data_IF_205486629672
#
_entry.id   IF_205486629672
#
_cell.length_a   1.000
_cell.length_b   1.000
_cell.length_c   1.000
_cell.angle_alpha   90.00
_cell.angle_beta   90.00
_cell.angle_gamma   90.00
#
_symmetry.space_group_name_H-M   'P 1'
#
loop_
_entity.id
_entity.type
_entity.pdbx_description
1 polymer ?
#
# COMPACT_ATOMS: atom_id res chain seq x y z
N UNK A 1 14.77 -13.49 8.89
CA UNK A 1 15.47 -13.39 10.13
C UNK A 1 16.98 -13.04 10.16
N UNK A 2 17.96 -13.35 9.34
CA UNK A 2 18.75 -12.72 9.21
C UNK A 2 18.72 -11.44 9.53
N UNK A 3 18.47 -10.64 8.33
CA UNK A 3 18.61 -9.34 8.66
C UNK A 3 17.66 -8.16 9.61
N UNK A 4 16.82 -8.90 10.34
CA UNK A 4 16.26 -8.41 11.43
C UNK A 4 17.30 -8.57 12.93
N UNK A 5 17.94 -9.64 12.71
CA UNK A 5 19.64 -9.99 13.74
C UNK A 5 20.66 -9.07 13.59
N UNK A 6 20.81 -8.09 12.17
CA UNK A 6 21.63 -7.36 12.25
C UNK A 6 23.08 -8.40 11.48
N UNK A 7 22.86 -9.84 10.54
CA UNK A 7 23.65 -10.47 10.05
C UNK A 7 24.08 -9.80 8.69
N UNK A 8 24.92 -10.78 8.32
CA UNK A 8 25.98 -10.24 7.34
C UNK A 8 24.90 -10.66 5.99
N UNK A 9 24.91 -11.73 6.40
CA UNK A 9 23.63 -12.74 5.47
C UNK A 9 22.31 -12.55 5.35
N UNK A 10 21.65 -11.48 5.93
CA UNK A 10 20.26 -10.68 5.86
C UNK A 10 20.39 -9.93 4.11
N UNK A 11 19.13 -9.90 3.60
CA UNK A 11 18.74 -9.22 1.98
C UNK A 11 19.31 -7.89 2.05
N UNK A 12 19.62 -7.14 3.25
CA UNK A 12 20.08 -5.66 3.05
C UNK A 12 21.64 -5.75 3.84
N UNK A 13 22.03 -7.05 3.76
CA UNK A 13 23.46 -7.23 4.74
C UNK A 13 23.38 -7.21 6.42
N UNK A 14 22.19 -7.25 6.87
CA UNK A 14 21.90 -6.83 8.32
C UNK A 14 21.45 -5.04 8.76
N UNK A 15 21.52 -4.50 7.55
CA UNK A 15 21.56 -2.89 7.80
C UNK A 15 19.57 -2.28 7.62
N UNK A 16 18.94 -3.08 7.08
CA UNK A 16 17.71 -2.93 7.41
C UNK A 16 16.54 -2.69 8.57
N UNK A 17 16.97 -3.54 9.12
CA UNK A 17 16.65 -3.96 10.23
C UNK A 17 14.82 -4.43 10.13
N UNK A 18 13.91 -4.41 10.51
CA UNK A 18 12.68 -4.26 9.73
C UNK A 18 11.85 -3.76 8.97
N UNK A 19 11.99 -2.27 8.54
CA UNK A 19 11.46 -1.63 7.72
C UNK A 19 11.92 -1.34 6.32
N UNK A 20 13.31 -1.38 6.08
CA UNK A 20 14.29 -1.22 5.20
C UNK A 20 15.10 -2.61 4.51
N UNK A 21 13.99 -3.71 4.29
CA UNK A 21 14.17 -4.49 3.44
C UNK A 21 13.89 -4.88 2.35
N UNK A 22 15.41 -5.06 1.07
CA UNK A 22 15.33 -5.00 -0.35
C UNK A 22 15.74 -6.58 -0.70
N UNK A 23 15.47 -6.48 -1.54
CA UNK A 23 15.85 -7.65 -2.20
C UNK A 23 15.40 -7.59 -4.06
N UNK A 24 16.63 -7.22 -5.20
CA UNK A 24 16.38 -7.30 -6.36
C UNK A 24 16.41 -8.39 -6.89
N UNK A 25 16.67 -9.61 -6.79
CA UNK A 25 16.13 -10.62 -6.77
C UNK A 25 14.49 -11.18 -6.69
N UNK A 26 13.97 -10.60 -5.63
CA UNK A 26 12.54 -11.07 -5.49
C UNK A 26 11.82 -9.51 -6.32
N UNK A 27 12.61 -8.54 -6.99
CA UNK A 27 11.75 -7.73 -7.56
C UNK A 27 10.86 -6.99 -5.97
N UNK A 28 11.65 -6.88 -4.96
CA UNK A 28 11.10 -6.06 -3.46
C UNK A 28 12.09 -5.02 -3.43
N UNK A 29 11.69 -3.76 -3.59
CA UNK A 29 12.48 -2.28 -4.06
C UNK A 29 11.75 -1.86 -2.43
N UNK A 30 11.88 -2.39 -1.46
CA UNK A 30 12.04 -2.02 0.20
C UNK A 30 10.92 -1.21 0.54
N UNK A 31 10.83 -1.12 1.91
CA UNK A 31 9.81 -0.01 2.75
C UNK A 31 10.84 0.99 2.81
N UNK A 32 10.25 2.01 3.15
CA UNK A 32 10.36 3.42 3.71
C UNK A 32 10.02 4.26 4.31
N UNK A 33 10.96 5.02 5.28
CA UNK A 33 10.98 5.49 6.28
C UNK A 33 10.29 6.59 6.24
N UNK A 34 10.31 7.31 5.09
CA UNK A 34 9.33 8.36 5.07
C UNK A 34 8.36 8.43 4.00
N UNK A 35 7.44 8.31 4.65
CA UNK A 35 5.79 8.47 4.65
C UNK A 35 5.23 8.91 3.31
N UNK A 36 5.03 8.34 2.06
CA UNK A 36 4.35 8.57 0.84
C UNK A 36 5.58 8.68 -0.28
N UNK A 37 7.49 7.87 0.23
CA UNK A 37 8.55 8.11 -0.94
C UNK A 37 8.51 6.86 -1.63
N UNK A 38 7.64 5.80 -1.08
CA UNK A 38 7.29 4.21 -1.89
C UNK A 38 6.59 4.63 -3.50
N UNK A 39 5.17 5.75 -3.30
CA UNK A 39 4.87 6.22 -4.54
C UNK A 39 5.23 6.77 -5.31
N UNK A 40 6.30 8.04 -5.56
CA UNK A 40 6.96 8.18 -6.77
C UNK A 40 8.18 6.93 -7.22
N UNK A 41 8.53 6.32 -6.44
CA UNK A 41 9.34 5.81 -6.57
C UNK A 41 9.10 4.34 -7.44
N UNK A 42 7.26 4.10 -7.04
CA UNK A 42 6.92 2.56 -7.04
C UNK A 42 6.71 3.46 -9.05
N UNK A 43 6.06 4.65 -9.22
CA UNK A 43 5.83 5.43 -10.31
C UNK A 43 7.16 4.84 -11.33
N UNK A 44 8.15 5.30 -10.44
CA UNK A 44 9.35 5.16 -11.14
C UNK A 44 9.65 3.89 -12.20
N UNK A 45 9.66 2.61 -10.87
CA UNK A 45 9.39 1.42 -11.35
C UNK A 45 8.88 1.40 -12.51
N UNK A 46 7.61 1.87 -13.13
CA UNK A 46 6.24 1.73 -13.71
C UNK A 46 7.14 2.12 -15.15
N UNK A 47 7.61 3.43 -15.16
CA UNK A 47 7.92 4.20 -16.04
C UNK A 47 8.91 3.50 -16.84
N UNK A 48 10.32 2.83 -15.62
CA UNK A 48 11.34 1.94 -16.31
C UNK A 48 10.83 0.67 -17.08
N UNK A 49 9.48 0.31 -16.54
CA UNK A 49 8.87 -0.81 -17.37
C UNK A 49 8.56 -0.36 -18.41
N UNK A 50 7.48 0.70 -18.80
CA UNK A 50 7.04 1.07 -19.81
C UNK A 50 8.37 1.36 -21.05
N UNK A 51 9.37 1.83 -20.66
CA UNK A 51 10.27 2.33 -21.38
C UNK A 51 10.94 1.26 -21.84
N UNK A 52 10.96 0.08 -21.10
CA UNK A 52 11.95 -1.44 -21.80
C UNK A 52 10.87 -2.05 -22.57
N UNK A 53 9.80 -1.40 -22.68
CA UNK A 53 8.66 -2.84 -23.04
C UNK A 53 8.80 -4.02 -22.63
N UNK A 54 8.34 -4.05 -21.18
CA UNK A 54 8.27 -5.02 -20.32
C UNK A 54 6.84 -5.15 -20.00
N UNK A 55 6.43 -6.20 -19.99
CA UNK A 55 5.00 -6.63 -19.90
C UNK A 55 5.40 -7.14 -18.27
N UNK A 56 5.38 -6.19 -17.23
CA UNK A 56 5.40 -5.93 -15.59
C UNK A 56 4.64 -5.13 -15.43
N UNK A 57 4.11 -5.17 -13.70
CA UNK A 57 2.95 -4.00 -13.40
C UNK A 57 4.38 -3.18 -12.00
N UNK A 58 4.48 -2.15 -11.97
CA UNK A 58 4.81 -1.97 -10.35
C UNK A 58 3.56 -1.46 -9.76
N UNK A 59 4.12 -2.42 -7.99
CA UNK A 59 2.88 -2.75 -7.22
C UNK A 59 3.43 -1.40 -5.79
N UNK A 60 2.33 -0.97 -5.43
CA UNK A 60 2.99 -0.22 -4.36
C UNK A 60 1.97 0.17 -3.19
N UNK A 61 2.15 -0.02 -2.35
CA UNK A 61 1.18 0.04 -1.05
C UNK A 61 1.71 0.90 -0.60
N UNK A 62 0.36 1.83 0.16
CA UNK A 62 0.22 2.93 1.20
C UNK A 62 -0.56 2.50 1.82
N UNK A 63 -0.01 3.25 3.38
CA UNK A 63 -1.56 3.65 4.08
C UNK A 63 -2.33 4.45 4.21
N UNK A 64 -3.65 4.12 4.36
CA UNK A 64 -4.31 5.91 4.75
C UNK A 64 -3.73 6.93 5.26
N UNK A 65 -3.11 7.37 6.01
CA UNK A 65 -2.41 8.66 6.21
C UNK A 65 -1.41 9.06 5.38
N UNK A 66 -0.86 8.19 4.68
CA UNK A 66 -0.15 8.43 3.33
C UNK A 66 -0.63 8.71 2.32
N UNK A 67 -2.24 8.59 2.26
CA UNK A 67 -2.51 9.59 0.93
C UNK A 67 -2.84 10.43 0.71
N UNK A 68 -2.32 11.71 1.88
CA UNK A 68 -2.87 12.72 2.57
C UNK A 68 -1.26 13.69 2.29
N UNK A 69 -0.19 12.90 1.59
CA UNK A 69 1.21 13.55 0.90
C UNK A 69 1.16 14.18 -0.51
N UNK A 70 1.45 15.23 -0.47
CA UNK A 70 1.69 16.09 -1.65
C UNK A 70 2.24 15.44 -2.54
N UNK A 71 3.01 14.93 -2.60
CA UNK A 71 4.20 13.70 -3.59
C UNK A 71 3.16 12.39 -4.05
N UNK A 72 2.22 12.14 -3.16
CA UNK A 72 1.05 10.64 -3.34
C UNK A 72 0.43 11.45 -4.97
N UNK A 73 0.04 12.41 -5.05
CA UNK A 73 -1.29 13.13 -6.33
C UNK A 73 -0.06 13.83 -7.02
N UNK A 74 1.00 14.25 -6.90
CA UNK A 74 1.81 14.03 -7.77
C UNK A 74 2.40 13.02 -8.84
N UNK A 75 2.69 11.67 -8.39
CA UNK A 75 2.78 10.54 -8.99
C UNK A 75 1.64 9.70 -9.45
N UNK A 76 0.42 10.22 -8.97
CA UNK A 76 -0.59 9.66 -9.74
C UNK A 76 -0.59 10.73 -10.71
N UNK A 77 -0.85 11.79 -11.31
CA UNK A 77 -0.51 12.44 -12.14
C UNK A 77 0.21 12.09 -13.01
N UNK A 78 1.57 12.01 -12.62
CA UNK A 78 2.51 11.13 -13.51
C UNK A 78 2.56 10.23 -13.52
N UNK A 79 1.58 9.24 -13.18
CA UNK A 79 1.37 7.32 -13.65
C UNK A 79 0.14 7.83 -14.92
N UNK A 80 -0.82 8.50 -14.60
CA UNK A 80 -1.91 8.56 -15.25
C UNK A 80 -1.40 9.23 -16.76
N UNK A 81 -0.93 10.76 -16.57
CA UNK A 81 -0.16 11.08 -17.89
C UNK A 81 0.68 10.28 -18.93
N UNK A 82 1.21 9.03 -17.68
CA UNK A 82 2.58 8.31 -19.12
C UNK A 82 2.12 7.07 -19.35
N UNK A 83 0.24 6.58 -18.71
CA UNK A 83 -0.05 5.60 -18.78
C UNK A 83 0.63 4.98 -18.32
N UNK A 84 1.25 5.05 -17.02
CA UNK A 84 2.30 3.80 -16.76
C UNK A 84 1.04 2.50 -16.26
N UNK A 85 2.00 1.36 -16.00
CA UNK A 85 1.73 0.13 -15.87
C UNK A 85 1.74 0.01 -14.11
N UNK A 86 1.23 0.60 -13.33
CA UNK A 86 1.12 0.73 -11.63
C UNK A 86 -0.10 0.52 -11.37
N UNK A 87 -0.16 -0.27 -10.32
CA UNK A 87 -1.22 -1.17 -9.24
C UNK A 87 -0.75 -0.08 -8.00
N UNK A 88 -1.76 1.07 -7.94
CA UNK A 88 -1.66 1.49 -6.31
C UNK A 88 -2.60 0.80 -5.04
N UNK A 89 -2.11 0.46 -4.08
CA UNK A 89 -2.85 -0.87 -2.80
C UNK A 89 -2.70 0.53 -1.85
N UNK A 90 -3.97 0.88 -1.31
CA UNK A 90 -4.28 1.35 -0.47
C UNK A 90 -4.90 0.44 0.88
N UNK A 91 -4.20 0.01 2.06
CA UNK A 91 -4.59 -0.44 3.26
C UNK A 91 -5.09 0.31 4.05
N UNK A 92 -6.49 0.70 3.67
CA UNK A 92 -7.24 1.24 4.92
C UNK A 92 -7.60 0.85 6.05
N UNK A 93 -6.68 1.26 6.90
CA UNK A 93 -6.91 0.21 8.67
C UNK A 93 -7.72 1.47 9.17
N UNK A 94 -8.16 2.85 9.17
CA UNK A 94 -8.71 3.93 9.23
C UNK A 94 -7.72 4.75 10.39
N UNK A 95 -6.84 4.70 10.86
CA UNK A 95 -5.64 5.13 11.70
C UNK A 95 -4.58 5.46 11.14
N UNK A 96 -4.10 6.72 10.91
CA UNK A 96 -2.59 7.21 10.48
C UNK A 96 -1.99 7.49 12.09
N UNK A 97 -1.05 6.18 12.45
CA UNK A 97 -0.96 6.35 13.67
C UNK A 97 -1.93 6.32 14.89
N UNK A 98 -1.79 7.52 15.74
CA UNK A 98 -3.27 7.48 16.50
C UNK A 98 -4.34 8.64 15.68
N UNK A 99 -4.36 9.34 14.85
CA UNK A 99 -5.02 9.99 13.94
C UNK A 99 -5.61 8.83 13.43
N UNK A 100 -7.63 9.23 13.49
CA UNK A 100 -8.06 8.53 12.83
C UNK A 100 -8.57 9.27 11.42
N UNK A 101 -8.89 8.67 10.11
CA UNK A 101 -9.09 8.90 9.16
C UNK A 101 -10.32 10.22 9.04
N UNK A 102 -11.26 9.96 9.94
CA UNK A 102 -11.93 11.18 9.72
C UNK A 102 -12.06 12.68 10.05
N UNK A 103 -10.64 12.62 11.24
CA UNK A 103 -9.82 14.08 11.16
C UNK A 103 -9.03 14.14 10.76
N UNK A 104 -8.70 13.66 9.67
CA UNK A 104 -7.25 13.77 8.45
C UNK A 104 -7.60 13.99 7.17
N UNK A 105 -8.56 13.05 6.89
CA UNK A 105 -9.40 13.00 5.30
C UNK A 105 -10.54 13.92 5.38
N UNK A 106 -10.32 14.50 4.39
CA UNK A 106 -11.64 15.23 3.74
C UNK A 106 -12.47 13.70 2.68
N UNK A 107 -13.39 13.81 2.92
CA UNK A 107 -14.17 11.95 2.40
C UNK A 107 -13.75 10.85 2.92
N UNK A 108 -14.33 10.04 2.60
CA UNK A 108 -14.58 9.02 3.08
C UNK A 108 -14.23 7.38 2.30
N UNK A 109 -13.75 7.99 0.73
CA UNK A 109 -13.54 6.87 0.03
C UNK A 109 -11.97 7.75 -0.63
N UNK A 110 -10.86 6.78 0.03
CA UNK A 110 -9.52 7.18 -0.63
C UNK A 110 -9.18 7.18 -1.53
N UNK A 111 -9.38 6.06 -2.57
CA UNK A 111 -9.29 5.58 -3.94
C UNK A 111 -10.19 6.72 -5.03
N UNK A 112 -11.32 7.22 -4.47
CA UNK A 112 -11.54 8.40 -5.15
C UNK A 112 -10.59 9.47 -5.40
N UNK A 113 -10.17 10.33 -4.80
CA UNK A 113 -9.22 10.89 -4.89
C UNK A 113 -7.82 10.22 -6.11
N UNK A 114 -7.78 9.35 -6.49
CA UNK A 114 -7.00 9.16 -7.78
C UNK A 114 -8.06 9.58 -9.14
N UNK A 115 -9.53 9.70 -9.02
CA UNK A 115 -9.86 9.72 -10.49
C UNK A 115 -9.87 11.01 -10.78
N UNK A 116 -9.59 11.98 -10.19
CA UNK A 116 -9.26 13.23 -10.26
C UNK A 116 -8.37 13.17 -11.23
N UNK A 117 -7.43 12.35 -11.18
CA UNK A 117 -6.18 12.44 -12.27
C UNK A 117 -6.75 10.83 -13.52
N UNK A 118 -7.96 10.86 -13.68
CA UNK A 118 -8.06 9.77 -14.60
C UNK A 118 -8.07 8.34 -14.18
N UNK A 119 -7.52 7.65 -13.04
CA UNK A 119 -7.23 7.01 -12.43
C UNK A 119 -8.75 5.70 -12.22
N UNK A 120 -8.65 4.87 -12.81
CA UNK A 120 -9.63 3.75 -12.49
C UNK A 120 -9.29 2.96 -11.23
N UNK A 121 -10.59 2.91 -10.04
CA UNK A 121 -10.21 1.93 -9.03
C UNK A 121 -11.47 1.78 -8.31
N UNK A 122 -11.29 1.31 -7.07
CA UNK A 122 -12.61 0.17 -6.46
C UNK A 122 -12.15 0.32 -4.93
N UNK A 123 -12.90 0.15 -4.09
CA UNK A 123 -12.97 -0.27 -2.75
C UNK A 123 -13.18 -1.69 -2.53
N UNK A 124 -12.68 -2.83 -1.75
CA UNK A 124 -12.87 -3.66 -1.74
C UNK A 124 -12.91 -4.32 -0.10
N UNK A 125 -13.43 -5.23 0.56
CA UNK A 125 -13.24 -5.77 2.13
C UNK A 125 -11.74 -6.20 1.66
N UNK A 126 -10.83 -5.78 2.74
CA UNK A 126 -9.65 -6.02 2.60
C UNK A 126 -9.25 -7.40 3.57
N UNK A 127 -10.05 -7.69 4.16
CA UNK A 127 -10.30 -8.77 5.30
C UNK A 127 -10.55 -10.37 4.97
N UNK A 128 -11.38 -10.13 3.52
CA UNK A 128 -11.59 -11.16 2.80
C UNK A 128 -10.71 -11.76 1.93
N UNK A 129 -10.09 -12.92 1.68
CA UNK A 129 -8.97 -13.21 0.94
C UNK A 129 -9.37 -13.14 -0.70
N UNK A 130 -10.69 -13.51 -0.64
CA UNK A 130 -11.12 -14.24 -2.25
C UNK A 130 -11.76 -12.59 -2.90
N UNK A 131 -12.10 -11.73 -2.38
CA UNK A 131 -12.47 -10.45 -2.68
C UNK A 131 -11.20 -9.86 -3.04
N UNK A 132 -10.28 -9.54 -2.48
CA UNK A 132 -8.51 -9.20 -2.42
C UNK A 132 -8.64 -9.81 -4.12
N UNK A 133 -8.27 -11.20 -3.57
CA UNK A 133 -8.21 -11.73 -4.96
C UNK A 133 -8.28 -10.97 -6.17
N UNK A 134 -9.45 -11.55 -6.11
CA UNK A 134 -10.55 -11.02 -7.28
C UNK A 134 -10.27 -9.41 -7.95
N UNK A 135 -9.85 -8.77 -7.17
CA UNK A 135 -9.63 -7.21 -7.20
C UNK A 135 -8.21 -7.34 -7.69
N UNK A 136 -7.47 -7.91 -7.18
CA UNK A 136 -6.25 -8.13 -7.53
C UNK A 136 -6.26 -8.45 -9.60
N UNK A 137 -6.83 -9.02 -9.77
CA UNK A 137 -7.16 -10.16 -11.01
C UNK A 137 -7.70 -9.21 -11.80
N UNK A 138 -9.07 -8.40 -11.37
CA UNK A 138 -9.46 -6.96 -12.39
C UNK A 138 -8.41 -6.16 -12.49
N UNK A 139 -7.54 -5.77 -11.79
CA UNK A 139 -6.52 -4.44 -11.76
C UNK A 139 -5.53 -5.09 -12.60
N UNK A 140 -4.84 -6.11 -12.27
CA UNK A 140 -3.90 -6.84 -13.30
C UNK A 140 -4.65 -6.80 -14.81
N UNK A 141 -5.85 -7.22 -15.11
CA UNK A 141 -6.08 -7.38 -16.34
C UNK A 141 -6.50 -6.32 -17.07
N UNK A 142 -6.96 -5.37 -15.86
CA UNK A 142 -7.18 -3.67 -16.59
C UNK A 142 -6.03 -2.93 -17.14
N UNK A 143 -4.87 -3.32 -16.01
CA UNK A 143 -3.51 -2.54 -16.38
C UNK A 143 -2.68 -3.30 -17.66
N UNK A 144 -2.85 -4.26 -17.62
CA UNK A 144 -2.38 -5.25 -18.80
C UNK A 144 -2.98 -5.24 -20.16
N UNK A 145 -4.42 -4.53 -20.15
CA UNK A 145 -5.03 -4.33 -21.66
C UNK A 145 -5.19 -3.10 -21.52
N UNK A 146 -4.68 -1.82 -20.75
CA UNK A 146 -4.97 -0.62 -21.45
C UNK A 146 -3.86 0.25 -21.06
N UNK A 147 -2.61 -0.27 -20.34
CA UNK A 147 -1.20 -0.01 -20.35
C UNK A 147 -1.73 1.24 -19.72
N UNK A 148 -2.66 1.20 -18.78
CA UNK A 148 -2.77 2.27 -17.75
C UNK A 148 -3.19 2.16 -16.01
N UNK A 149 -2.53 3.13 -15.07
CA UNK A 149 -2.41 2.69 -13.51
C UNK A 149 -4.05 2.58 -12.98
N UNK A 150 -4.32 1.25 -12.10
CA UNK A 150 -5.21 1.48 -11.18
C UNK A 150 -4.87 1.33 -9.83
N UNK A 151 -6.24 1.45 -9.23
CA UNK A 151 -6.07 1.84 -7.47
C UNK A 151 -7.13 1.08 -7.19
N UNK A 152 -6.49 0.28 -5.98
CA UNK A 152 -7.50 -0.35 -4.89
C UNK A 152 -7.43 -0.06 -3.47
N UNK A 153 -8.51 0.00 -3.23
CA UNK A 153 -8.75 0.91 -1.42
C UNK A 153 -9.23 -0.34 -0.54
N UNK A 154 -8.26 -1.03 0.43
CA UNK A 154 -8.74 -2.36 0.92
C UNK A 154 -9.02 -1.79 2.47
N UNK A 155 -10.36 -1.86 2.50
CA UNK A 155 -10.91 -1.59 3.91
C UNK A 155 -10.24 -2.78 4.90
N UNK A 156 -9.33 -2.36 5.85
CA UNK A 156 -8.40 -3.09 6.62
C UNK A 156 -8.87 -2.92 8.04
N UNK A 157 -8.77 -3.76 9.04
CA UNK A 157 -8.89 -3.87 10.56
C UNK A 157 -6.97 -3.70 10.76
N UNK A 158 -6.42 -2.59 11.77
CA UNK A 158 -5.45 -3.06 12.77
C UNK A 158 -5.49 -3.86 13.76
N UNK A 159 -5.31 -4.87 14.06
CA UNK A 159 -5.64 -5.74 15.27
C UNK A 159 -4.50 -5.26 16.19
N UNK A 160 -2.97 -4.63 16.14
CA UNK A 160 -2.40 -3.90 17.32
C UNK A 160 -1.97 -2.45 16.93
N UNK A 161 -1.31 -2.12 17.89
CA UNK A 161 -0.50 -0.29 17.67
C UNK A 161 0.00 -0.31 16.38
N UNK A 162 0.20 0.83 16.41
CA UNK A 162 1.23 1.29 14.96
C UNK A 162 2.45 0.63 14.86
N UNK A 163 2.81 0.72 16.72
CA UNK A 163 4.19 -0.09 16.48
C UNK A 163 4.26 -0.83 18.18
N UNK A 164 5.53 -1.29 18.28
CA UNK A 164 5.48 -2.06 19.48
C UNK A 164 5.32 -1.12 20.71
N UNK A 165 5.63 0.65 20.34
CA UNK A 165 5.75 1.62 21.32
C UNK A 165 4.00 1.83 21.44
N UNK A 166 3.59 2.08 20.89
CA UNK A 166 2.19 2.05 20.47
C UNK A 166 1.55 1.86 21.68
N UNK A 167 0.65 2.05 22.63
CA UNK A 167 -0.04 1.53 23.50
C UNK A 167 -1.69 1.52 23.28
N UNK A 168 -2.28 1.83 22.01
CA UNK A 168 -3.33 2.09 21.49
C UNK A 168 -4.27 3.26 22.27
N UNK A 169 -4.05 3.63 22.66
CA UNK A 169 -4.87 4.15 23.90
C UNK A 169 -6.43 5.41 22.93
N UNK A 170 -5.69 5.23 22.00
CA UNK A 170 -6.86 6.29 20.71
C UNK A 170 -7.68 5.55 20.16
N UNK A 171 -7.88 3.77 20.79
CA UNK A 171 -9.32 3.39 20.40
C UNK A 171 -9.98 2.66 21.57
N UNK A 172 -11.10 2.49 21.41
CA UNK A 172 -11.79 1.52 22.25
C UNK A 172 -12.14 0.32 22.85
N UNK A 173 -11.89 0.19 23.64
CA UNK A 173 -11.98 -1.35 24.32
C UNK A 173 -12.61 -2.53 23.12
N UNK A 174 -13.43 -2.03 22.53
CA UNK A 174 -14.82 -2.78 21.78
C UNK A 174 -14.01 -2.58 20.36
N UNK A 175 -12.81 -1.74 19.99
CA UNK A 175 -12.10 -2.08 18.99
C UNK A 175 -10.93 -3.03 19.07
N UNK A 176 -10.40 -3.11 20.85
CA UNK A 176 -9.31 -3.93 21.09
C UNK A 176 -9.56 -5.66 21.05
N UNK A 177 -10.97 -5.49 21.18
CA UNK A 177 -11.53 -7.06 21.53
C UNK A 177 -11.96 -7.48 20.24
N UNK A 178 -12.20 -7.15 19.21
CA UNK A 178 -12.73 -7.55 17.97
C UNK A 178 -11.53 -8.90 17.64
N UNK A 179 -12.88 -9.77 17.69
CA UNK A 179 -12.03 -10.90 16.90
C UNK A 179 -10.98 -11.14 15.87
N UNK A 180 -10.19 -11.52 16.13
CA UNK A 180 -9.45 -12.34 15.12
C UNK A 180 -9.83 -12.97 13.93
N UNK A 181 -9.25 -12.69 13.28
CA UNK A 181 -9.39 -13.77 12.04
C UNK A 181 -8.91 -15.70 12.54
N UNK A 182 -8.29 -15.32 13.45
CA UNK A 182 -8.08 -16.94 14.04
C UNK A 182 -9.41 -17.23 15.38
N UNK A 183 -9.93 -16.66 15.41
CA UNK A 183 -10.77 -16.77 16.20
C UNK A 183 -12.11 -17.26 16.42
N UNK A 184 -12.63 -16.87 14.68
CA UNK A 184 -13.65 -16.92 14.13
C UNK A 184 -13.83 -18.68 13.71
N UNK A 185 -12.20 -19.58 14.08
CA UNK A 185 -12.79 -21.04 13.81
C UNK A 185 -13.38 -22.20 14.81
N UNK A 186 -13.84 -20.95 16.22
CA UNK A 186 -13.99 -22.32 17.19
C UNK A 186 -15.39 -22.29 17.50
#
# INVERSE_FOLDING_TARGET
>A
MSELTGRKDGISKGKGGSMHMFSKANRFYGGHGIVGAQVPLGVGIGFAHKYRNEKKISRVYLGDGAMSNGQVFEAFNLASLWELPVLFIIENNKYGMGTSIGRSAAGNELFERATVFGIKGEKVDGMNFFTVSDAAIRARDYINKNSKPYIIEMDTYRFRGHSMSDPGLYRTCLLYTSPSPRDSTL
#
